data_IF_756084649802
#
_entry.id   IF_756084649802
#
_cell.length_a   1.000
_cell.length_b   1.000
_cell.length_c   1.000
_cell.angle_alpha   90.00
_cell.angle_beta   90.00
_cell.angle_gamma   90.00
#
_symmetry.space_group_name_H-M   'P 1'
#
loop_
_entity.id
_entity.type
_entity.pdbx_description
1 polymer ?
#
# COMPACT_ATOMS: atom_id res chain seq x y z
N UNK A 1 0.03 5.64 13.17
CA UNK A 1 -0.48 6.68 12.44
C UNK A 1 0.38 7.95 12.70
N UNK A 2 -0.02 9.22 12.54
CA UNK A 2 0.61 10.68 12.68
C UNK A 2 -0.18 11.05 13.93
N UNK A 3 -0.89 10.14 14.36
CA UNK A 3 -1.80 10.18 16.06
C UNK A 3 -1.65 9.18 16.68
N UNK A 4 -0.44 8.40 16.57
CA UNK A 4 -0.41 7.10 17.10
C UNK A 4 -0.99 6.10 17.55
N UNK A 5 -1.96 6.11 16.57
CA UNK A 5 -2.66 4.82 16.64
C UNK A 5 -2.32 3.80 15.82
N UNK A 6 -1.81 2.81 16.76
CA UNK A 6 -1.62 1.73 15.91
C UNK A 6 -2.68 1.06 14.95
N UNK A 7 -2.07 0.29 13.74
CA UNK A 7 -2.69 -0.30 12.52
C UNK A 7 -2.13 -1.21 11.70
N UNK A 8 -2.80 -2.15 10.54
CA UNK A 8 -2.34 -2.00 9.38
C UNK A 8 -2.12 -1.65 8.31
N UNK A 9 -0.98 -1.05 7.75
CA UNK A 9 -0.49 -0.05 6.56
C UNK A 9 0.06 -0.79 5.75
N UNK A 10 -0.65 -0.58 4.52
CA UNK A 10 -0.09 -0.69 3.09
C UNK A 10 0.37 0.95 2.60
N UNK A 11 1.39 0.69 2.14
CA UNK A 11 2.21 2.01 1.50
C UNK A 11 3.10 1.36 0.36
N UNK A 12 2.43 2.41 -0.60
CA UNK A 12 2.84 2.25 -1.93
C UNK A 12 3.59 3.47 -2.88
N UNK A 13 4.43 3.97 -1.89
CA UNK A 13 5.57 5.01 -1.95
C UNK A 13 6.09 5.04 -3.83
N UNK A 14 6.16 3.10 -4.52
CA UNK A 14 7.25 3.62 -5.61
C UNK A 14 6.31 3.32 -6.76
N UNK A 15 4.92 3.98 -7.05
CA UNK A 15 4.32 3.54 -8.09
C UNK A 15 4.77 4.65 -9.61
N UNK A 16 4.45 4.50 -10.90
CA UNK A 16 4.93 5.58 -11.85
C UNK A 16 3.53 5.47 -13.11
N UNK A 17 3.15 6.57 -13.75
CA UNK A 17 2.14 6.32 -14.50
C UNK A 17 3.20 6.99 -16.07
N UNK A 18 2.76 6.18 -17.25
CA UNK A 18 3.90 6.51 -18.10
C UNK A 18 2.65 7.51 -19.15
N UNK A 19 2.02 7.81 -18.87
CA UNK A 19 1.25 8.62 -20.01
C UNK A 19 0.05 9.60 -19.06
N UNK A 20 -0.15 11.14 -19.46
CA UNK A 20 -0.32 11.97 -18.92
C UNK A 20 -1.89 11.63 -18.85
N UNK A 21 -2.98 12.28 -17.88
CA UNK A 21 -4.18 11.87 -17.86
C UNK A 21 -5.14 12.03 -15.93
N UNK A 22 -6.04 11.48 -15.84
CA UNK A 22 -6.76 11.74 -14.80
C UNK A 22 -7.15 10.23 -14.53
N UNK A 23 -6.51 10.03 -13.41
CA UNK A 23 -6.56 8.46 -12.98
C UNK A 23 -7.21 8.14 -11.72
N UNK A 24 -7.17 6.78 -11.33
CA UNK A 24 -7.81 6.57 -10.26
C UNK A 24 -7.16 4.87 -10.02
N UNK A 25 -6.05 4.77 -8.81
CA UNK A 25 -6.04 3.39 -8.23
C UNK A 25 -6.67 2.99 -7.94
N UNK A 26 -7.03 1.07 -8.05
CA UNK A 26 -7.89 0.48 -7.58
C UNK A 26 -6.92 -0.07 -6.49
N UNK A 27 -7.48 0.01 -5.01
CA UNK A 27 -6.47 -1.46 -4.33
C UNK A 27 -7.36 -2.50 -4.38
N UNK A 28 -7.11 -3.53 -4.21
CA UNK A 28 -7.51 -4.73 -4.23
C UNK A 28 -6.73 -5.92 -2.65
N UNK A 29 -7.58 -6.07 -1.62
CA UNK A 29 -6.82 -6.60 -0.66
C UNK A 29 -7.03 -8.17 -0.84
N UNK A 30 -6.19 -9.04 -0.71
CA UNK A 30 -5.59 -10.16 -0.78
C UNK A 30 -5.52 -11.15 0.28
N UNK A 31 -5.77 -11.82 0.88
CA UNK A 31 -5.12 -12.71 1.94
C UNK A 31 -4.60 -13.77 0.83
N UNK A 32 -3.17 -14.69 1.10
CA UNK A 32 -2.80 -15.62 0.67
C UNK A 32 -1.73 -16.65 1.87
N UNK A 33 -2.79 -16.46 2.63
CA UNK A 33 -2.12 -17.02 4.26
C UNK A 33 -3.36 -18.22 4.51
N UNK A 34 -4.72 -17.44 4.24
CA UNK A 34 -5.96 -18.79 4.13
C UNK A 34 -5.69 -19.29 3.02
N UNK A 35 -5.60 -20.79 3.16
CA UNK A 35 -6.00 -21.73 2.08
C UNK A 35 -7.64 -21.52 2.93
N UNK A 36 -8.18 -21.53 2.27
CA UNK A 36 -9.49 -21.54 2.34
C UNK A 36 -9.74 -23.11 1.99
N UNK A 37 -10.35 -24.06 2.44
CA UNK A 37 -10.67 -25.13 2.30
C UNK A 37 -12.03 -25.16 1.18
N UNK A 38 -11.88 -24.24 0.19
CA UNK A 38 -12.78 -24.53 -0.15
C UNK A 38 -12.69 -25.85 -1.71
N UNK A 39 -12.60 -26.73 -1.16
CA UNK A 39 -12.84 -27.82 -2.20
C UNK A 39 -15.03 -27.70 -1.99
N UNK A 40 -15.31 -26.74 -2.84
CA UNK A 40 -16.46 -26.36 -4.00
C UNK A 40 -16.22 -27.67 -4.60
N UNK A 41 -16.20 -29.24 -4.16
CA UNK A 41 -16.97 -30.31 -5.10
C UNK A 41 -18.01 -30.99 -4.27
N UNK A 42 -19.05 -30.70 -5.20
CA UNK A 42 -20.54 -31.32 -5.26
C UNK A 42 -19.94 -32.60 -4.43
N UNK A 43 -20.63 -33.33 -3.74
CA UNK A 43 -21.22 -34.59 -3.30
C UNK A 43 -20.24 -35.21 -2.22
N UNK A 44 -20.77 -35.53 -0.97
CA UNK A 44 -20.57 -36.61 0.10
C UNK A 44 -19.20 -36.98 -0.15
N UNK A 45 -18.41 -37.02 1.32
CA UNK A 45 -18.61 -38.11 2.22
C UNK A 45 -17.83 -37.91 3.53
N UNK A 46 -18.06 -37.93 4.70
CA UNK A 46 -17.57 -38.23 6.55
C UNK A 46 -16.65 -39.16 6.10
N UNK A 47 -15.28 -39.01 6.38
CA UNK A 47 -14.44 -39.66 7.34
C UNK A 47 -13.13 -39.64 7.51
N UNK A 48 -12.74 -39.02 8.40
CA UNK A 48 -11.71 -39.64 9.14
C UNK A 48 -9.70 -39.39 8.70
N UNK A 49 -9.00 -39.06 9.48
CA UNK A 49 -7.51 -39.19 9.04
C UNK A 49 -6.84 -38.20 10.05
N UNK A 50 -6.59 -38.36 11.28
CA UNK A 50 -5.74 -38.13 12.38
C UNK A 50 -3.86 -38.81 11.88
N UNK A 51 -3.20 -37.32 11.95
CA UNK A 51 -2.12 -37.59 11.57
C UNK A 51 -1.20 -36.41 12.14
N UNK A 52 -0.65 -36.64 13.37
CA UNK A 52 0.17 -35.83 14.27
C UNK A 52 1.43 -35.57 13.44
N UNK A 53 1.88 -34.60 13.23
CA UNK A 53 3.45 -34.72 13.41
C UNK A 53 3.89 -32.91 14.53
N UNK A 54 4.26 -33.65 15.01
CA UNK A 54 4.77 -32.18 16.24
C UNK A 54 6.39 -32.23 15.33
N UNK A 55 6.51 -30.58 15.53
CA UNK A 55 8.02 -29.52 14.74
C UNK A 55 7.67 -28.52 14.82
N UNK A 56 8.00 -27.75 15.78
CA UNK A 56 8.70 -26.36 15.98
C UNK A 56 7.67 -25.56 14.50
N UNK A 57 7.22 -24.45 14.50
CA UNK A 57 6.98 -23.59 14.36
C UNK A 57 5.75 -23.34 13.01
N UNK A 58 4.87 -23.81 13.27
CA UNK A 58 3.66 -24.19 12.22
C UNK A 58 3.31 -22.54 11.82
N UNK A 59 4.33 -21.98 10.53
CA UNK A 59 3.70 -21.44 9.57
C UNK A 59 2.05 -21.89 9.15
N UNK A 60 1.19 -20.53 9.47
CA UNK A 60 -0.20 -20.90 8.33
C UNK A 60 0.38 -21.16 6.73
N UNK A 61 -0.56 -22.10 6.61
CA UNK A 61 -0.58 -23.18 5.48
C UNK A 61 -0.96 -21.82 4.45
N UNK A 62 0.41 -21.22 3.76
CA UNK A 62 0.16 -20.25 2.59
C UNK A 62 -0.24 -20.96 1.56
N UNK A 63 -0.58 -20.48 0.49
CA UNK A 63 -1.32 -20.93 -0.92
C UNK A 63 -0.36 -21.17 -1.37
N UNK A 64 0.09 -22.33 -1.64
CA UNK A 64 1.08 -22.47 -3.24
C UNK A 64 1.18 -22.87 -4.60
N UNK A 65 -0.17 -23.29 -4.71
CA UNK A 65 -0.89 -23.17 -6.10
C UNK A 65 -2.81 -22.58 -5.98
N UNK A 66 -3.42 -22.16 -6.96
CA UNK A 66 -4.58 -22.32 -7.04
C UNK A 66 -5.10 -20.93 -7.47
N UNK A 67 -6.06 -20.36 -6.14
CA UNK A 67 -6.74 -19.12 -6.17
C UNK A 67 -7.22 -18.77 -5.11
N UNK A 68 -7.15 -17.05 -4.87
CA UNK A 68 -7.69 -16.62 -3.33
C UNK A 68 -8.60 -15.58 -3.87
N UNK A 69 -9.71 -15.48 -3.18
CA UNK A 69 -10.29 -14.31 -3.31
C UNK A 69 -10.35 -13.25 -3.14
N UNK A 70 -10.49 -11.87 -3.74
CA UNK A 70 -10.67 -10.45 -2.98
C UNK A 70 -11.11 -9.86 -2.15
N UNK A 71 -10.69 -10.12 -0.65
CA UNK A 71 -11.48 -9.59 0.49
C UNK A 71 -12.46 -7.94 0.27
N UNK A 72 -11.65 -7.31 -0.01
CA UNK A 72 -11.91 -5.84 -0.09
C UNK A 72 -11.42 -5.25 -1.62
N UNK A 73 -11.74 -3.96 -1.86
CA UNK A 73 -11.68 -3.13 -2.61
C UNK A 73 -11.49 -1.60 -2.64
N UNK A 74 -10.88 -0.84 -3.11
CA UNK A 74 -11.17 0.55 -2.85
C UNK A 74 -10.56 1.31 -3.80
N UNK A 75 -11.27 2.38 -4.45
CA UNK A 75 -10.53 3.35 -5.35
C UNK A 75 -10.18 4.87 -4.73
N UNK A 76 -9.45 5.32 -4.95
CA UNK A 76 -8.34 6.34 -4.80
C UNK A 76 -9.28 7.59 -5.48
N UNK A 77 -8.95 8.34 -4.62
CA UNK A 77 -9.35 10.08 -5.28
C UNK A 77 -8.60 9.56 -6.38
N UNK A 78 -9.44 10.59 -7.60
CA UNK A 78 -8.95 10.87 -9.05
C UNK A 78 -7.82 11.80 -9.04
N UNK A 79 -6.58 11.48 -9.66
CA UNK A 79 -5.36 12.54 -9.49
C UNK A 79 -4.92 12.39 -10.98
N UNK A 80 -4.10 13.67 -10.99
CA UNK A 80 -3.54 13.89 -12.24
C UNK A 80 -2.01 13.46 -12.75
N UNK A 81 -1.26 13.13 -13.93
CA UNK A 81 -0.86 12.77 -14.21
C UNK A 81 -0.28 13.62 -15.45
N UNK A 82 0.81 15.07 -14.88
CA UNK A 82 1.45 15.53 -15.91
C UNK A 82 2.34 14.79 -16.64
N UNK A 83 2.63 16.21 -18.00
CA UNK A 83 3.73 15.43 -18.70
C UNK A 83 4.78 16.75 -17.91
N UNK A 84 6.63 16.47 -18.67
CA UNK A 84 7.49 16.96 -17.72
C UNK A 84 7.61 18.66 -17.52
N UNK A 85 6.80 19.27 -18.70
CA UNK A 85 6.11 20.53 -18.64
C UNK A 85 5.29 21.18 -17.65
N UNK A 86 4.34 20.24 -17.81
CA UNK A 86 3.12 20.77 -16.58
C UNK A 86 3.32 20.41 -15.37
N UNK A 87 4.34 19.65 -15.20
CA UNK A 87 4.29 19.30 -13.89
C UNK A 87 4.69 20.38 -12.70
N UNK A 88 3.96 20.36 -11.52
CA UNK A 88 3.68 21.61 -10.96
C UNK A 88 4.98 21.46 -9.53
N UNK A 89 5.84 20.30 -10.07
CA UNK A 89 6.81 19.91 -8.86
C UNK A 89 6.23 18.47 -7.94
N UNK A 90 7.10 18.27 -6.66
CA UNK A 90 7.05 17.25 -6.41
C UNK A 90 6.28 17.76 -4.74
N UNK A 91 5.50 17.26 -4.28
CA UNK A 91 4.78 17.69 -2.90
C UNK A 91 5.38 17.44 -1.87
N UNK A 92 5.84 18.46 -0.45
CA UNK A 92 6.09 18.00 0.65
C UNK A 92 5.73 16.71 1.13
N UNK A 93 6.97 16.09 1.42
CA UNK A 93 6.42 14.91 2.88
C UNK A 93 4.93 15.11 3.88
N UNK A 94 4.00 14.52 3.50
CA UNK A 94 2.80 14.65 4.87
C UNK A 94 3.55 14.34 5.82
N UNK A 95 2.54 14.52 7.26
CA UNK A 95 2.67 13.86 8.66
C UNK A 95 2.74 12.70 8.40
N UNK A 96 1.91 11.64 7.86
CA UNK A 96 1.62 10.52 8.21
C UNK A 96 3.05 10.04 7.04
N UNK A 97 3.47 10.18 6.01
CA UNK A 97 4.55 9.75 5.31
C UNK A 97 5.55 10.24 6.39
N UNK A 98 5.97 11.15 6.89
CA UNK A 98 7.28 11.26 8.20
C UNK A 98 6.59 10.32 8.96
N UNK A 99 5.93 10.25 10.11
CA UNK A 99 5.39 9.04 10.65
C UNK A 99 6.11 7.54 10.12
N UNK A 100 5.25 7.73 8.99
CA UNK A 100 5.88 6.21 8.57
C UNK A 100 7.20 5.93 8.24
N UNK A 101 8.18 7.13 7.83
CA UNK A 101 9.63 7.00 7.43
C UNK A 101 10.49 6.76 8.86
N UNK A 102 9.84 7.34 10.19
CA UNK A 102 10.51 7.43 11.57
C UNK A 102 10.20 5.69 11.78
N UNK A 103 9.07 5.08 11.38
CA UNK A 103 8.68 3.74 11.76
C UNK A 103 10.26 2.91 10.69
N UNK A 104 10.62 3.30 10.05
CA UNK A 104 11.55 2.49 9.04
C UNK A 104 11.28 2.11 7.57
N UNK A 105 9.21 2.99 7.52
CA UNK A 105 9.24 1.96 6.12
C UNK A 105 10.34 3.37 5.30
N UNK A 106 10.62 2.82 3.87
CA UNK A 106 11.65 3.65 3.09
C UNK A 106 10.87 4.54 2.41
N UNK A 107 10.42 5.84 2.93
CA UNK A 107 9.98 6.87 1.89
C UNK A 107 10.59 8.28 1.70
N UNK A 108 11.01 8.22 0.56
CA UNK A 108 12.01 9.75 0.95
C UNK A 108 11.43 10.52 1.41
N UNK A 109 11.86 11.53 2.19
CA UNK A 109 11.10 12.74 3.27
C UNK A 109 11.82 14.14 2.79
N UNK A 110 11.18 15.06 2.51
CA UNK A 110 11.06 16.26 1.59
C UNK A 110 10.86 17.51 2.28
N UNK A 111 11.23 18.28 2.57
CA UNK A 111 11.19 19.36 3.52
C UNK A 111 11.21 21.01 2.83
N UNK A 112 9.42 21.35 2.80
CA UNK A 112 9.91 22.78 1.71
C UNK A 112 10.98 23.51 1.73
N UNK A 113 11.56 23.93 1.01
CA UNK A 113 12.68 25.05 0.71
C UNK A 113 12.16 26.42 0.45
N UNK A 114 10.75 26.89 1.08
CA UNK A 114 10.46 28.06 1.07
C UNK A 114 10.14 29.15 1.72
N UNK A 115 11.72 29.08 2.80
CA UNK A 115 12.36 30.52 2.81
C UNK A 115 13.18 31.07 2.27
N UNK A 116 13.26 32.07 1.64
CA UNK A 116 14.04 32.86 0.62
C UNK A 116 13.39 33.93 -0.15
N UNK A 117 13.54 34.84 0.61
CA UNK A 117 13.90 36.65 0.04
C UNK A 117 12.23 37.13 -0.64
N UNK A 118 11.79 37.99 0.25
CA UNK A 118 10.85 39.19 -0.21
C UNK A 118 12.08 39.95 -0.52
N UNK A 119 12.53 40.57 -1.87
CA UNK A 119 13.26 41.23 -2.40
C UNK A 119 13.04 42.57 -1.76
N UNK A 120 13.24 43.18 -0.76
CA UNK A 120 13.05 44.75 -0.46
C UNK A 120 14.16 45.45 -1.71
N UNK A 121 13.14 46.11 -2.22
CA UNK A 121 13.63 47.24 -3.55
C UNK A 121 13.94 48.32 -2.74
N UNK A 122 15.26 48.78 -2.49
CA UNK A 122 16.43 49.78 -2.66
C UNK A 122 15.84 50.60 -3.60
N UNK A 123 14.66 52.19 -2.87
CA UNK A 123 14.47 53.05 -4.03
C UNK A 123 15.46 54.26 -3.47
N UNK A 124 16.69 54.69 -4.27
CA UNK A 124 17.13 55.70 -4.49
C UNK A 124 16.24 56.98 -4.68
#
# INVERSE_FOLDING_TARGET
DSSKKLGYWFVLQDLSVRTEGHFRLRMNFIDVGVVTSSSASSGANAANGSGGGSGSGQGLPSLNKGRAPVLAHVFTNPFQVYSAKKFPGVIESTDLSKAFSKQGVKIPIRKDTKEGKEEEGDSD
#
